data_IF_570150710219
#
_entry.id   IF_570150710219
#
_cell.length_a   1.000
_cell.length_b   1.000
_cell.length_c   1.000
_cell.angle_alpha   90.00
_cell.angle_beta   90.00
_cell.angle_gamma   90.00
#
_symmetry.space_group_name_H-M   'P 1'
#
loop_
_entity.id
_entity.type
_entity.pdbx_description
1 polymer ?
#
# COMPACT_ATOMS: atom_id res chain seq x y z
N UNK A 1 -26.01 -15.61 37.53
CA UNK A 1 -26.34 -15.10 36.18
C UNK A 1 -25.51 -13.62 35.90
N UNK A 2 -25.70 -13.00 36.52
CA UNK A 2 -24.12 -11.63 37.04
C UNK A 2 -23.13 -11.67 35.90
N UNK A 3 -22.20 -12.88 36.95
CA UNK A 3 -20.34 -12.66 36.29
C UNK A 3 -20.72 -13.63 34.68
N UNK A 4 -21.51 -14.47 34.50
CA UNK A 4 -21.61 -14.35 32.85
C UNK A 4 -21.99 -13.52 32.12
N UNK A 5 -22.64 -12.71 32.33
CA UNK A 5 -23.36 -11.70 31.74
C UNK A 5 -22.34 -10.67 31.45
N UNK A 6 -21.09 -10.41 32.32
CA UNK A 6 -20.28 -8.97 32.52
C UNK A 6 -18.89 -10.20 31.45
N UNK A 7 -18.92 -11.55 31.69
CA UNK A 7 -18.11 -12.11 30.97
C UNK A 7 -18.28 -11.85 29.34
N UNK A 8 -19.30 -12.21 28.73
CA UNK A 8 -19.46 -12.02 28.04
C UNK A 8 -19.55 -10.89 27.26
N UNK A 9 -19.66 -9.59 27.83
CA UNK A 9 -20.11 -8.04 27.45
C UNK A 9 -18.31 -7.51 27.13
N UNK A 10 -17.51 -8.10 28.30
CA UNK A 10 -16.34 -7.79 28.13
C UNK A 10 -15.31 -8.71 26.53
N UNK A 11 -15.94 -9.78 26.60
CA UNK A 11 -15.50 -10.59 25.39
C UNK A 11 -15.75 -9.98 23.83
N UNK A 12 -17.24 -9.73 24.38
CA UNK A 12 -17.71 -8.80 23.23
C UNK A 12 -17.12 -7.78 22.67
N UNK A 13 -16.86 -6.76 23.41
CA UNK A 13 -16.66 -5.42 23.74
C UNK A 13 -14.78 -5.75 23.05
N UNK A 14 -13.98 -6.49 24.20
CA UNK A 14 -12.47 -6.73 23.35
C UNK A 14 -12.60 -7.48 21.56
N UNK A 15 -13.45 -8.15 21.22
CA UNK A 15 -13.73 -8.39 19.62
C UNK A 15 -13.90 -7.53 18.66
N UNK A 16 -15.01 -6.38 19.39
CA UNK A 16 -14.67 -5.54 18.59
C UNK A 16 -13.74 -4.74 18.76
N UNK A 17 -13.25 -3.99 19.51
CA UNK A 17 -12.23 -3.35 19.88
C UNK A 17 -10.87 -3.77 19.42
N UNK A 18 -11.05 -5.27 18.57
CA UNK A 18 -9.36 -5.67 18.61
C UNK A 18 -8.90 -4.74 17.54
N UNK A 19 -7.81 -4.52 17.07
CA UNK A 19 -7.18 -4.23 15.74
C UNK A 19 -7.10 -4.74 14.80
N UNK A 20 -7.72 -4.24 13.77
CA UNK A 20 -8.00 -5.18 12.01
C UNK A 20 -6.78 -4.34 11.47
N UNK A 21 -6.01 -5.82 10.86
CA UNK A 21 -5.23 -5.65 9.98
C UNK A 21 -6.16 -5.72 8.79
N UNK A 22 -5.17 -5.28 7.77
CA UNK A 22 -5.81 -4.85 6.25
C UNK A 22 -6.18 -6.11 5.82
N UNK A 23 -7.60 -6.71 5.05
CA UNK A 23 -7.27 -8.09 4.18
C UNK A 23 -6.66 -7.98 3.24
N UNK A 24 -5.87 -9.66 2.96
CA UNK A 24 -5.91 -9.26 1.38
C UNK A 24 -6.79 -9.25 0.15
N UNK A 25 -6.54 -8.08 -0.47
CA UNK A 25 -7.64 -8.13 -1.37
C UNK A 25 -8.01 -9.19 -2.48
N UNK A 26 -7.03 -10.25 -2.71
CA UNK A 26 -6.47 -11.16 -3.77
C UNK A 26 -7.82 -12.37 -2.75
N UNK A 27 -7.53 -12.46 -1.60
CA UNK A 27 -8.91 -13.73 -1.22
C UNK A 27 -10.73 -12.79 -0.76
N UNK A 28 -10.52 -11.38 -1.25
CA UNK A 28 -11.78 -11.17 -1.38
C UNK A 28 -12.88 -11.45 -2.30
N UNK A 29 -14.15 -11.63 -1.85
CA UNK A 29 -14.96 -12.29 -3.17
C UNK A 29 -15.04 -11.54 -4.10
N UNK A 30 -14.96 -11.85 -5.36
CA UNK A 30 -15.34 -11.44 -6.58
C UNK A 30 -16.75 -9.97 -6.74
N UNK A 31 -17.33 -9.58 -5.64
CA UNK A 31 -18.35 -8.44 -5.42
C UNK A 31 -16.89 -7.49 -5.18
N UNK A 32 -16.40 -7.01 -4.10
CA UNK A 32 -15.66 -6.65 -3.28
C UNK A 32 -14.20 -6.47 -4.78
N UNK A 33 -13.43 -7.64 -5.25
CA UNK A 33 -12.97 -7.05 -6.53
C UNK A 33 -13.58 -6.07 -7.76
N UNK A 34 -14.91 -6.56 -7.59
CA UNK A 34 -15.42 -5.57 -8.94
C UNK A 34 -15.76 -4.27 -8.89
N UNK A 35 -15.89 -3.91 -7.17
CA UNK A 35 -16.37 -2.81 -6.63
C UNK A 35 -14.69 -1.83 -6.86
N UNK A 36 -13.44 -2.67 -6.43
CA UNK A 36 -12.33 -2.15 -6.44
C UNK A 36 -12.11 -1.62 -7.97
N UNK A 37 -12.48 -2.32 -8.97
CA UNK A 37 -11.93 -1.90 -10.10
C UNK A 37 -12.57 -0.99 -11.13
N UNK A 38 -14.07 -0.81 -10.08
CA UNK A 38 -14.58 -0.06 -10.22
C UNK A 38 -13.98 1.55 -10.00
N UNK A 39 -13.93 1.24 -8.66
CA UNK A 39 -13.31 2.70 -8.16
C UNK A 39 -12.02 2.87 -8.44
N UNK A 40 -10.99 1.84 -8.72
CA UNK A 40 -9.97 2.20 -10.03
C UNK A 40 -10.10 3.31 -11.16
N UNK A 41 -11.11 2.91 -11.94
CA UNK A 41 -11.80 3.82 -12.98
C UNK A 41 -12.43 4.92 -12.80
N UNK A 42 -12.93 4.90 -11.27
CA UNK A 42 -12.87 6.50 -11.06
C UNK A 42 -12.11 7.33 -11.06
N UNK A 43 -10.91 6.81 -10.90
CA UNK A 43 -9.82 7.66 -10.02
C UNK A 43 -10.03 8.17 -8.62
N UNK A 44 -10.72 7.27 -7.81
CA UNK A 44 -10.86 7.23 -6.51
C UNK A 44 -9.81 6.83 -5.59
N UNK A 45 -8.76 5.72 -6.11
CA UNK A 45 -7.95 5.00 -5.27
C UNK A 45 -6.40 6.08 -5.07
N UNK A 46 -6.26 5.62 -4.35
CA UNK A 46 -4.44 5.77 -3.58
C UNK A 46 -3.71 4.30 -3.07
N UNK A 47 -2.56 4.20 -3.61
CA UNK A 47 -2.00 3.39 -3.00
C UNK A 47 -0.09 3.14 -2.94
N UNK A 48 -0.21 2.60 -1.53
CA UNK A 48 0.83 2.86 -0.62
C UNK A 48 1.83 2.09 -0.63
N UNK A 49 2.75 2.00 -1.68
CA UNK A 49 3.48 0.61 -2.17
C UNK A 49 4.82 0.64 -1.00
N UNK A 50 5.35 -0.17 -0.37
CA UNK A 50 6.97 -0.83 -0.15
C UNK A 50 7.41 -0.98 -1.35
N UNK A 51 8.51 -0.56 -0.83
CA UNK A 51 10.27 -0.02 -1.85
C UNK A 51 10.51 -2.16 -1.85
N UNK A 52 10.75 -2.44 -3.03
CA UNK A 52 11.67 -3.88 -3.15
C UNK A 52 12.76 -4.15 -2.18
N UNK A 53 12.74 -5.40 -1.84
CA UNK A 53 14.08 -5.94 -1.28
C UNK A 53 15.49 -5.19 -1.32
N UNK A 54 15.60 -4.86 0.39
CA UNK A 54 16.72 -4.15 0.23
C UNK A 54 17.97 -4.92 0.28
N UNK A 55 19.42 -4.46 -0.35
CA UNK A 55 21.00 -4.93 -0.66
C UNK A 55 21.21 -5.22 0.70
N UNK A 56 21.53 -3.84 2.03
CA UNK A 56 21.58 -4.10 2.79
C UNK A 56 21.03 -4.57 4.04
N UNK A 57 19.79 -5.90 3.66
CA UNK A 57 19.43 -6.73 4.60
C UNK A 57 19.13 -7.60 3.93
N UNK A 58 19.84 -8.10 2.85
CA UNK A 58 19.82 -9.70 2.04
C UNK A 58 21.20 -10.02 1.04
N UNK A 59 20.82 -11.41 1.56
CA UNK A 59 22.12 -12.25 0.87
C UNK A 59 22.40 -12.11 -0.30
N UNK A 60 21.08 -11.78 -0.72
CA UNK A 60 20.77 -11.63 -2.53
C UNK A 60 21.65 -10.32 -3.35
N UNK A 61 22.37 -11.01 -4.58
CA UNK A 61 22.78 -9.85 -5.22
C UNK A 61 22.15 -8.86 -5.55
N UNK A 62 23.21 -7.63 -5.38
CA UNK A 62 22.18 -6.46 -5.47
C UNK A 62 22.48 -5.84 -6.74
N UNK A 63 22.08 -4.85 -7.33
CA UNK A 63 21.32 -4.12 -8.89
C UNK A 63 22.65 -3.36 -8.23
N UNK A 64 23.17 -2.32 -7.57
CA UNK A 64 23.72 -1.21 -7.36
C UNK A 64 24.32 -1.28 -5.89
N UNK A 65 24.27 0.35 -5.72
CA UNK A 65 24.79 0.49 -4.30
C UNK A 65 23.84 0.13 -2.77
N UNK A 66 24.58 -0.05 -2.00
CA UNK A 66 24.44 -1.07 -0.61
C UNK A 66 22.70 -0.54 -0.02
N UNK A 67 22.38 0.73 -0.54
CA UNK A 67 21.48 0.92 -0.10
C UNK A 67 20.11 1.00 -0.75
N UNK A 68 20.16 0.80 -2.20
CA UNK A 68 19.51 -0.13 -2.98
C UNK A 68 18.58 -1.36 -3.19
N UNK A 69 18.44 -1.58 -3.93
CA UNK A 69 17.38 -2.83 -4.19
C UNK A 69 18.15 -4.38 -4.72
N UNK A 70 17.53 -5.51 -4.40
CA UNK A 70 18.68 -6.63 -4.87
C UNK A 70 17.86 -6.95 -6.44
N UNK A 71 18.04 -7.94 -7.26
CA UNK A 71 17.79 -8.59 -8.57
C UNK A 71 16.67 -8.70 -8.46
N UNK A 72 16.44 -9.87 -7.71
CA UNK A 72 15.25 -10.71 -7.13
C UNK A 72 14.14 -9.72 -7.04
N UNK A 73 14.79 -8.56 -6.01
CA UNK A 73 13.88 -6.96 -5.68
C UNK A 73 12.90 -6.39 -6.71
N UNK A 74 14.06 -5.91 -7.85
CA UNK A 74 13.83 -5.66 -9.12
C UNK A 74 12.84 -6.59 -9.97
N UNK A 75 12.96 -7.48 -9.68
CA UNK A 75 12.01 -8.83 -10.34
C UNK A 75 10.48 -8.94 -9.99
N UNK A 76 10.64 -8.88 -8.41
CA UNK A 76 9.19 -8.56 -7.82
C UNK A 76 8.91 -7.08 -8.38
N UNK A 77 9.18 -5.99 -8.32
CA UNK A 77 9.13 -4.59 -8.58
C UNK A 77 8.27 -4.55 -10.03
N UNK A 78 8.85 -5.26 -10.77
CA UNK A 78 8.27 -5.12 -12.41
C UNK A 78 6.76 -6.11 -12.26
N UNK A 79 6.81 -7.41 -11.22
CA UNK A 79 5.74 -8.23 -11.53
C UNK A 79 4.68 -7.39 -10.74
N UNK A 80 4.86 -6.50 -10.09
CA UNK A 80 3.66 -5.76 -9.79
C UNK A 80 3.60 -4.30 -10.33
N UNK A 81 4.17 -4.50 -11.41
CA UNK A 81 4.15 -3.33 -12.15
C UNK A 81 3.64 -3.80 -13.49
N UNK A 82 3.12 -5.12 -14.02
CA UNK A 82 2.29 -5.86 -14.99
C UNK A 82 0.97 -5.90 -13.99
N UNK A 83 0.51 -5.81 -12.83
CA UNK A 83 -0.12 -5.61 -12.14
C UNK A 83 -1.10 -4.23 -12.47
N UNK A 84 -0.63 -3.49 -12.15
CA UNK A 84 -0.52 -2.14 -12.41
C UNK A 84 -1.36 -1.86 -13.97
N UNK A 85 -0.16 -2.34 -14.94
CA UNK A 85 -0.80 -1.74 -15.98
C UNK A 85 -2.15 -2.36 -16.83
N UNK A 86 -2.48 -3.42 -16.12
CA UNK A 86 -3.44 -4.42 -15.80
C UNK A 86 -4.33 -3.42 -15.40
N UNK A 87 -4.49 -2.69 -14.24
CA UNK A 87 -5.56 -1.87 -13.88
C UNK A 87 -5.48 -0.70 -14.82
N UNK A 88 -4.33 -0.14 -15.27
CA UNK A 88 -4.84 0.78 -16.39
C UNK A 88 -4.03 2.33 -15.78
N UNK A 89 -2.61 2.89 -16.33
CA UNK A 89 -2.05 3.86 -15.65
C UNK A 89 -2.13 5.35 -16.41
N UNK A 90 -3.07 5.67 -17.57
CA UNK A 90 -3.67 6.76 -17.82
C UNK A 90 -3.81 7.77 -16.90
N UNK A 91 -4.98 7.52 -15.47
CA UNK A 91 -5.35 8.63 -15.32
C UNK A 91 -4.70 8.40 -13.58
N UNK A 92 -3.76 7.88 -13.44
CA UNK A 92 -2.46 7.27 -11.98
C UNK A 92 -1.55 8.70 -12.37
N UNK A 93 -1.53 9.12 -10.95
CA UNK A 93 -0.38 10.10 -10.70
C UNK A 93 0.84 8.74 -10.07
N UNK A 94 2.25 9.06 -10.05
CA UNK A 94 3.03 7.95 -9.47
C UNK A 94 4.06 9.48 -9.02
N UNK A 95 4.53 9.01 -8.09
CA UNK A 95 5.22 9.82 -6.96
C UNK A 95 5.89 8.54 -5.82
N UNK A 96 7.41 8.94 -6.05
CA UNK A 96 7.96 7.98 -5.17
C UNK A 96 9.08 9.05 -4.12
N UNK A 97 9.46 8.26 -3.16
CA UNK A 97 10.48 8.77 -2.16
C UNK A 97 12.07 8.66 -2.60
N UNK A 98 12.50 9.63 -2.51
CA UNK A 98 13.84 10.33 -3.40
C UNK A 98 14.77 9.07 -2.82
N UNK A 99 14.72 8.28 -2.21
CA UNK A 99 15.45 7.29 -1.38
C UNK A 99 16.37 6.29 -2.19
N UNK A 100 17.36 5.63 -2.63
CA UNK A 100 17.67 4.91 -3.77
C UNK A 100 16.68 4.03 -4.14
N UNK A 101 16.35 3.21 -2.98
CA UNK A 101 15.48 1.80 -2.89
C UNK A 101 14.22 2.31 -3.87
N UNK A 102 13.42 2.79 -3.20
CA UNK A 102 12.61 3.57 -3.53
C UNK A 102 12.10 3.61 -5.34
N UNK A 103 13.26 4.83 -5.13
CA UNK A 103 13.56 5.32 -7.20
C UNK A 103 13.71 4.07 -7.81
N UNK A 104 14.41 3.30 -7.68
CA UNK A 104 14.99 1.79 -8.18
C UNK A 104 13.56 0.78 -7.93
N UNK A 105 12.70 0.87 -7.25
CA UNK A 105 11.14 0.08 -6.96
C UNK A 105 10.82 0.97 -8.30
N UNK A 106 10.68 2.03 -8.15
CA UNK A 106 9.88 2.50 -9.06
C UNK A 106 9.83 2.44 -10.38
N UNK A 107 11.41 2.71 -10.59
CA UNK A 107 11.86 2.55 -11.87
C UNK A 107 11.44 0.73 -12.37
N UNK A 108 12.19 0.34 -11.77
CA UNK A 108 11.48 -1.31 -12.43
C UNK A 108 10.15 -1.37 -12.74
N UNK A 109 9.43 -0.93 -11.24
CA UNK A 109 7.86 -1.10 -11.74
C UNK A 109 7.04 -0.42 -12.60
N UNK A 110 7.34 0.85 -12.97
CA UNK A 110 6.46 1.58 -14.29
C UNK A 110 7.09 1.46 -15.55
N UNK A 111 8.70 1.10 -15.38
CA UNK A 111 9.62 1.61 -16.63
C UNK A 111 9.65 2.88 -16.59
N UNK A 112 9.94 3.62 -15.97
CA UNK A 112 10.16 5.12 -15.93
C UNK A 112 10.25 6.30 -14.54
N UNK A 113 10.94 6.68 -14.23
CA UNK A 113 11.39 8.01 -13.12
C UNK A 113 10.47 8.33 -12.60
N UNK A 114 9.81 8.39 -11.99
CA UNK A 114 8.54 9.04 -11.38
C UNK A 114 9.13 10.43 -10.41
N UNK A 115 8.68 11.55 -10.57
CA UNK A 115 8.75 12.40 -9.46
C UNK A 115 8.87 11.86 -7.88
N UNK A 116 9.94 12.85 -7.21
CA UNK A 116 10.02 12.31 -5.94
C UNK A 116 9.76 13.38 -5.15
N UNK A 117 9.57 12.66 -4.14
CA UNK A 117 8.81 13.46 -3.10
C UNK A 117 9.32 13.39 -1.49
N UNK A 118 9.73 14.46 -1.08
CA UNK A 118 10.87 14.36 0.28
C UNK A 118 9.75 14.12 1.42
N UNK A 119 8.53 14.35 1.56
CA UNK A 119 7.20 13.66 2.48
C UNK A 119 7.29 12.10 2.59
N UNK A 120 7.66 11.28 1.09
CA UNK A 120 7.41 10.17 1.07
C UNK A 120 8.46 9.19 1.92
N UNK A 121 9.84 9.94 2.61
CA UNK A 121 10.93 9.23 3.16
C UNK A 121 11.09 9.89 4.66
N UNK A 122 9.99 11.14 4.83
CA UNK A 122 10.06 11.61 6.58
C UNK A 122 9.27 11.36 6.86
N UNK A 123 7.72 11.24 5.96
CA UNK A 123 6.42 10.73 6.45
C UNK A 123 5.91 11.37 8.42
N UNK A 124 5.71 10.30 9.04
CA UNK A 124 5.50 10.92 10.71
C UNK A 124 3.75 11.40 10.74
N UNK A 125 3.76 12.26 11.50
CA UNK A 125 2.14 12.48 12.11
C UNK A 125 1.28 13.15 11.09
N UNK A 126 2.22 12.98 9.68
CA UNK A 126 0.98 14.03 8.63
C UNK A 126 1.08 13.39 7.52
N UNK A 127 1.17 11.81 7.58
CA UNK A 127 1.54 11.22 6.50
C UNK A 127 -0.40 10.83 5.84
N UNK A 128 -0.98 10.77 6.83
CA UNK A 128 -2.38 10.67 6.20
C UNK A 128 -2.88 11.73 5.57
N UNK A 129 -2.76 12.97 5.65
CA UNK A 129 -2.86 14.68 4.93
C UNK A 129 -2.06 14.69 4.29
N UNK A 130 -0.72 14.28 3.76
CA UNK A 130 -0.25 14.55 3.02
C UNK A 130 -0.72 13.53 1.82
N UNK A 131 -1.58 12.09 1.97
CA UNK A 131 -1.73 11.49 0.81
C UNK A 131 -2.83 12.37 0.63
N UNK A 132 -4.14 12.06 1.41
CA UNK A 132 -5.36 13.38 1.27
C UNK A 132 -4.93 14.71 0.01
N UNK A 133 -3.69 15.35 0.45
CA UNK A 133 -3.46 16.84 -0.39
C UNK A 133 -2.70 16.45 -1.58
N UNK A 134 -2.44 15.17 -1.83
CA UNK A 134 -2.18 14.76 -3.37
C UNK A 134 -2.70 14.11 -4.05
N UNK A 135 -3.89 13.60 -3.19
CA UNK A 135 -4.63 13.20 -4.33
C UNK A 135 -5.72 13.89 -4.77
N UNK A 136 -5.46 14.07 -6.68
CA UNK A 136 -6.19 14.71 -7.23
C UNK A 136 -7.62 14.19 -7.88
N UNK A 137 -8.44 14.89 -7.73
CA UNK A 137 -9.91 14.29 -7.82
C UNK A 137 -10.01 13.37 -9.52
N UNK A 138 -10.61 12.46 -9.52
CA UNK A 138 -10.65 11.66 -10.75
C UNK A 138 -9.26 11.13 -11.44
N UNK A 139 -7.97 11.08 -10.53
CA UNK A 139 -7.03 10.16 -10.66
C UNK A 139 -6.39 9.38 -9.54
N UNK A 140 -5.99 8.54 -9.88
CA UNK A 140 -5.00 7.31 -9.24
C UNK A 140 -4.25 8.65 -8.25
N UNK A 141 -3.64 7.80 -7.50
CA UNK A 141 -2.28 8.33 -6.84
C UNK A 141 -1.32 6.90 -6.52
N UNK A 142 -0.42 6.34 -6.92
CA UNK A 142 0.80 5.51 -6.90
C UNK A 142 1.56 5.87 -5.88
N UNK A 143 2.00 5.88 -4.62
CA UNK A 143 3.19 5.93 -3.51
C UNK A 143 4.72 4.97 -3.23
N UNK A 144 5.20 5.00 -4.29
CA UNK A 144 6.41 3.94 -3.79
C UNK A 144 6.93 4.60 -2.85
N UNK A 145 7.57 4.27 -1.52
CA UNK A 145 8.21 4.81 0.04
C UNK A 145 7.79 3.32 1.02
N UNK A 146 8.11 3.71 2.03
CA UNK A 146 8.77 2.33 3.10
C UNK A 146 7.74 2.05 4.13
N UNK A 147 7.88 1.01 4.26
CA UNK A 147 6.99 0.22 5.75
C UNK A 147 6.61 1.08 6.79
N UNK A 148 7.34 1.57 7.29
CA UNK A 148 7.34 2.71 8.59
C UNK A 148 6.67 4.03 7.72
N UNK A 149 6.50 4.59 6.93
CA UNK A 149 5.84 5.39 6.05
C UNK A 149 3.97 4.80 5.91
N UNK A 150 3.58 3.71 5.82
CA UNK A 150 2.97 2.64 5.75
C UNK A 150 2.19 2.89 7.27
N UNK A 151 3.09 2.31 7.89
CA UNK A 151 2.34 2.22 9.05
C UNK A 151 2.34 3.43 9.94
N UNK A 152 2.90 4.77 9.78
CA UNK A 152 2.22 5.87 10.21
C UNK A 152 0.92 6.47 9.37
N UNK A 153 1.03 5.93 8.21
CA UNK A 153 -0.53 5.92 7.63
C UNK A 153 -1.54 5.27 8.09
N UNK A 154 -1.07 3.93 8.36
CA UNK A 154 -1.99 3.16 9.08
C UNK A 154 -2.51 3.09 10.36
N UNK A 155 -1.65 4.07 11.59
CA UNK A 155 -2.12 4.46 12.54
C UNK A 155 -2.75 5.40 12.82
N UNK A 156 -2.63 6.56 11.48
CA UNK A 156 -3.38 7.51 11.60
C UNK A 156 -4.90 7.32 11.05
N UNK A 157 -5.33 6.23 10.29
CA UNK A 157 -6.87 5.80 9.62
C UNK A 157 -7.17 4.89 10.42
N UNK A 158 -6.75 4.54 12.12
CA UNK A 158 -7.04 3.61 13.10
C UNK A 158 -6.76 2.09 13.06
N UNK A 159 -6.39 1.89 11.88
CA UNK A 159 -5.73 0.38 11.47
C UNK A 159 -4.43 0.06 12.51
N UNK A 160 -4.30 -0.56 13.49
CA UNK A 160 -2.95 -1.02 14.34
C UNK A 160 -2.61 -2.47 13.94
N UNK A 161 -1.13 -1.82 13.95
CA UNK A 161 -0.06 -3.33 13.40
C UNK A 161 -0.27 -4.17 12.18
N UNK A 162 -0.65 -3.57 11.09
CA UNK A 162 -0.86 -4.29 9.75
C UNK A 162 0.72 -3.66 9.20
N UNK A 163 1.06 -2.54 9.66
CA UNK A 163 2.69 -2.47 8.35
C UNK A 163 3.73 -2.90 9.34
N UNK A 164 3.85 -3.48 10.23
CA UNK A 164 4.89 -4.75 10.89
C UNK A 164 5.35 -5.76 9.80
N UNK A 165 3.93 -5.92 9.15
CA UNK A 165 4.12 -7.27 8.17
C UNK A 165 4.01 -7.08 6.88
N UNK A 166 4.12 -5.77 6.37
CA UNK A 166 3.84 -5.37 5.05
C UNK A 166 4.98 -5.61 4.21
N UNK A 167 4.76 -7.14 3.50
CA UNK A 167 5.84 -7.35 2.85
C UNK A 167 6.75 -6.28 1.52
N UNK A 168 7.96 -6.78 1.52
CA UNK A 168 8.22 -5.97 -0.01
C UNK A 168 7.60 -5.96 -1.03
N UNK A 169 7.02 -4.77 -1.77
CA UNK A 169 6.46 -4.72 -3.01
C UNK A 169 5.30 -4.53 -2.86
N UNK A 170 4.35 -5.22 -1.71
CA UNK A 170 3.04 -5.17 -0.94
C UNK A 170 2.51 -3.46 -1.22
N UNK A 171 1.27 -3.83 -1.61
CA UNK A 171 0.36 -2.73 -2.23
C UNK A 171 -0.94 -2.37 -1.27
N UNK A 172 -0.71 -1.37 -0.60
CA UNK A 172 -1.89 -0.97 0.50
C UNK A 172 -2.82 0.43 -0.33
N UNK A 173 -3.80 -0.46 -0.14
CA UNK A 173 -4.99 -0.11 -1.16
C UNK A 173 -6.17 0.94 -0.42
N UNK A 174 -6.31 2.14 -0.40
CA UNK A 174 -6.80 3.44 0.03
C UNK A 174 -8.23 3.94 -1.15
N UNK A 175 -8.95 3.79 -0.73
CA UNK A 175 -10.23 4.76 -1.89
C UNK A 175 -10.39 6.30 -0.48
N UNK A 176 -9.83 7.49 -1.47
CA UNK A 176 -10.05 8.61 -1.41
C UNK A 176 -11.39 9.19 -2.20
N UNK A 177 -12.72 9.23 -1.76
CA UNK A 177 -13.39 9.81 -2.96
C UNK A 177 -13.56 11.17 -2.47
N UNK A 178 -14.37 12.10 -3.45
CA UNK A 178 -14.66 13.43 -3.83
C UNK A 178 -14.76 14.60 -2.52
N UNK A 179 -15.22 14.11 -1.72
CA UNK A 179 -14.92 14.96 -0.57
C UNK A 179 -13.70 14.42 0.82
N UNK A 180 -12.63 13.83 0.30
CA UNK A 180 -11.59 13.44 0.90
C UNK A 180 -12.06 12.76 2.11
N UNK A 181 -12.84 11.63 2.15
CA UNK A 181 -13.44 11.02 3.31
C UNK A 181 -12.52 9.30 2.35
N UNK A 182 -11.36 9.20 3.83
CA UNK A 182 -10.50 8.15 3.38
C UNK A 182 -11.07 6.74 3.81
N UNK A 183 -11.39 5.24 3.10
CA UNK A 183 -11.38 4.53 3.21
C UNK A 183 -9.68 2.96 2.94
N UNK A 184 -9.59 2.76 3.71
CA UNK A 184 -8.58 1.62 3.94
C UNK A 184 -9.64 0.80 3.19
N UNK A 185 -8.82 -0.08 1.83
CA UNK A 185 -9.87 -1.53 1.53
C UNK A 185 -9.04 -2.85 1.65
N UNK A 186 -7.80 -2.66 1.52
CA UNK A 186 -7.10 -3.60 1.89
C UNK A 186 -5.28 -3.64 1.54
N UNK A 187 -4.64 -5.04 1.30
CA UNK A 187 -3.43 -5.11 1.29
C UNK A 187 -3.00 -6.51 -0.41
N UNK A 188 -2.04 -5.95 -1.12
CA UNK A 188 -1.90 -6.75 -2.12
C UNK A 188 -0.64 -7.41 -2.39
N UNK A 189 -0.19 -8.20 -1.53
CA UNK A 189 1.25 -8.63 -2.02
C UNK A 189 1.87 -8.83 -3.20
N UNK A 190 3.07 -9.14 -3.87
CA UNK A 190 3.61 -9.29 -4.66
C UNK A 190 3.51 -10.10 -5.79
N UNK A 191 2.95 -11.46 -5.09
CA UNK A 191 2.13 -12.72 -5.65
C UNK A 191 1.07 -12.70 -6.18
N UNK A 192 0.15 -12.16 -5.32
CA UNK A 192 -1.17 -11.95 -5.26
C UNK A 192 -1.86 -11.24 -6.44
N UNK A 193 -1.28 -10.42 -7.31
CA UNK A 193 -1.58 -9.53 -8.26
C UNK A 193 -2.72 -10.49 -9.37
N UNK A 194 -2.16 -11.35 -9.74
CA UNK A 194 -3.06 -12.15 -10.36
C UNK A 194 -4.18 -12.78 -10.11
N UNK A 195 -4.36 -13.16 -9.07
CA UNK A 195 -5.12 -13.70 -8.07
C UNK A 195 -6.42 -12.68 -8.08
N UNK A 196 -6.06 -11.59 -7.56
CA UNK A 196 -6.75 -9.80 -7.51
C UNK A 196 -7.38 -9.74 -9.10
N UNK A 197 -6.78 -9.99 -10.36
CA UNK A 197 -7.39 -9.26 -11.60
C UNK A 197 -7.82 -10.84 -12.55
N UNK A 198 -8.39 -11.51 -11.72
CA UNK A 198 -9.25 -12.40 -12.45
C UNK A 198 -10.61 -12.69 -12.89
#
# INVERSE_FOLDING_TARGET
VAIAVLTVAVLVTGFILWPKSPTNLAEENAQARAQLLQQWKAGEIAVLVRHAERCDRSDNPCLGPADGITRIGSEAAAGVGQGFARLGLQQTDILTSPVTRTVQTAHYMFNSDPQTQEWLATCGTTMRNDVVAHKVAHRNLVLVTHSGCIADFEEQTGLKHAAKDAEYTSALFVRIDGSGQLQVLGIVNAEDWNDLLK
#
